data_IF_954896051821
#
_entry.id   IF_954896051821
#
_cell.length_a   1.000
_cell.length_b   1.000
_cell.length_c   1.000
_cell.angle_alpha   90.00
_cell.angle_beta   90.00
_cell.angle_gamma   90.00
#
_symmetry.space_group_name_H-M   'P 1'
#
loop_
_entity.id
_entity.type
_entity.pdbx_description
1 polymer ?
#
# COMPACT_ATOMS: atom_id res chain seq x y z
N UNK A 1 -8.54 -6.77 17.90
CA UNK A 1 -8.01 -7.01 16.76
C UNK A 1 -7.11 -6.22 15.62
N UNK A 2 -5.94 -6.64 15.30
CA UNK A 2 -5.24 -6.38 14.17
C UNK A 2 -6.21 -6.35 12.68
N UNK A 3 -5.95 -4.82 12.33
CA UNK A 3 -6.16 -4.78 11.07
C UNK A 3 -4.96 -4.97 10.14
N UNK A 4 -5.00 -6.20 8.97
CA UNK A 4 -3.83 -5.85 7.82
C UNK A 4 -3.19 -4.64 7.26
N UNK A 5 -2.41 -4.78 6.99
CA UNK A 5 -1.32 -3.76 6.64
C UNK A 5 -1.31 -3.62 4.99
N UNK A 6 -1.69 -2.89 3.86
CA UNK A 6 -1.62 -3.19 2.69
C UNK A 6 -0.60 -2.42 2.36
N UNK A 7 0.74 -3.12 2.00
CA UNK A 7 1.66 -2.33 1.48
C UNK A 7 2.35 -2.36 -0.54
N UNK A 8 2.53 -1.71 -0.82
CA UNK A 8 2.47 -1.50 -2.25
C UNK A 8 3.70 -0.89 -3.05
N UNK A 9 4.80 -0.90 -2.17
CA UNK A 9 5.70 -0.40 -2.29
C UNK A 9 7.23 -0.71 -2.12
N UNK A 10 8.90 -0.43 -1.46
CA UNK A 10 9.17 -0.81 -1.07
C UNK A 10 9.15 -2.05 0.26
N UNK A 11 7.76 -2.13 0.58
CA UNK A 11 7.58 -2.78 1.72
C UNK A 11 7.20 -4.49 1.26
N UNK A 12 7.14 -4.46 -0.06
CA UNK A 12 6.29 -5.74 -0.62
C UNK A 12 6.54 -6.59 -0.05
N UNK A 13 6.16 -8.34 -0.25
CA UNK A 13 6.89 -9.13 -0.14
C UNK A 13 8.04 -9.73 -1.52
N UNK A 14 8.88 -10.21 -0.92
CA UNK A 14 10.14 -10.17 -1.79
C UNK A 14 10.77 -8.67 -2.24
N UNK A 15 10.37 -7.85 -1.98
CA UNK A 15 11.06 -6.58 -2.31
C UNK A 15 12.73 -6.06 -1.26
N UNK A 16 14.23 -6.63 -2.13
CA UNK A 16 14.81 -6.51 -1.49
C UNK A 16 15.73 -5.33 -0.32
N UNK A 17 14.80 -4.93 0.46
CA UNK A 17 14.84 -4.16 1.59
C UNK A 17 14.96 -4.50 2.70
N UNK A 18 15.67 -3.66 3.99
CA UNK A 18 16.06 -4.01 4.63
C UNK A 18 14.32 -4.04 6.17
N UNK A 19 13.63 -3.14 5.78
CA UNK A 19 12.02 -3.46 6.48
C UNK A 19 10.99 -4.09 5.58
N UNK A 20 11.09 -4.41 4.08
CA UNK A 20 10.27 -5.49 3.83
C UNK A 20 10.68 -6.97 3.89
N UNK A 21 12.14 -7.18 4.47
CA UNK A 21 12.28 -8.08 5.31
C UNK A 21 12.00 -7.97 6.50
N UNK A 22 12.17 -7.43 7.41
CA UNK A 22 11.56 -7.00 8.67
C UNK A 22 9.89 -7.50 8.86
N UNK A 23 9.38 -6.95 8.10
CA UNK A 23 7.81 -7.30 7.79
C UNK A 23 8.04 -9.18 7.59
N UNK A 24 8.19 -9.61 6.24
CA UNK A 24 7.87 -10.55 6.23
C UNK A 24 8.64 -11.62 7.43
N UNK A 25 9.15 -11.54 8.50
CA UNK A 25 9.39 -12.28 9.50
C UNK A 25 8.83 -11.72 10.66
N UNK A 26 7.86 -10.84 10.70
CA UNK A 26 7.33 -10.30 11.91
C UNK A 26 5.82 -10.18 11.60
N UNK A 27 5.18 -10.85 10.26
CA UNK A 27 4.36 -10.63 10.05
C UNK A 27 3.35 -11.70 9.17
N UNK A 28 2.25 -11.81 9.16
CA UNK A 28 1.79 -12.92 8.04
C UNK A 28 1.57 -12.66 6.85
N UNK A 29 1.93 -12.98 5.64
CA UNK A 29 1.59 -12.84 4.27
C UNK A 29 -0.12 -13.26 4.13
N UNK A 30 -0.48 -12.65 4.21
CA UNK A 30 -2.20 -12.87 3.25
C UNK A 30 -2.04 -12.89 2.00
N UNK A 31 -1.37 -12.23 1.17
CA UNK A 31 -1.67 -12.48 -0.31
C UNK A 31 -1.66 -10.72 -0.75
N UNK A 32 -1.69 -11.21 -2.48
CA UNK A 32 -2.17 -9.74 -3.03
C UNK A 32 -3.32 -9.57 -3.22
N UNK A 33 -2.91 -8.68 -2.85
CA UNK A 33 -4.29 -7.64 -3.06
C UNK A 33 -4.62 -5.97 -3.89
N UNK A 34 -5.56 -5.87 -4.27
CA UNK A 34 -5.85 -4.50 -4.86
C UNK A 34 -7.06 -3.32 -3.90
N UNK A 35 -6.47 -1.91 -3.93
CA UNK A 35 -7.16 -1.23 -3.46
C UNK A 35 -7.57 -0.23 -4.65
N UNK A 36 -8.78 0.19 -4.88
CA UNK A 36 -9.09 1.42 -5.48
C UNK A 36 -8.41 2.82 -5.54
N UNK A 37 -7.08 3.21 -6.46
CA UNK A 37 -6.48 4.30 -6.02
C UNK A 37 -5.69 4.57 -7.40
N UNK A 38 -4.64 5.19 -6.98
CA UNK A 38 -3.51 5.99 -8.35
C UNK A 38 -2.49 6.11 -7.45
N UNK A 39 -1.48 4.96 -8.49
CA UNK A 39 -0.03 5.05 -7.99
C UNK A 39 1.11 6.18 -8.53
N UNK A 40 1.58 6.62 -8.40
CA UNK A 40 2.58 7.47 -8.25
C UNK A 40 3.90 7.49 -8.17
N UNK A 41 4.94 7.84 -9.28
CA UNK A 41 6.23 7.30 -8.75
C UNK A 41 6.72 9.06 -8.15
N UNK A 42 6.75 8.86 -6.68
CA UNK A 42 7.22 10.04 -6.09
C UNK A 42 8.75 10.29 -6.46
N UNK A 43 9.57 9.59 -5.95
CA UNK A 43 10.77 9.34 -6.53
C UNK A 43 11.46 8.05 -6.18
N UNK A 44 12.68 7.36 -5.96
CA UNK A 44 12.47 6.32 -5.67
C UNK A 44 12.09 5.24 -5.26
N UNK A 45 10.51 5.74 -4.72
CA UNK A 45 9.37 5.31 -3.93
C UNK A 45 8.16 6.16 -4.17
N UNK A 46 7.17 4.92 -4.46
CA UNK A 46 6.04 5.31 -5.09
C UNK A 46 5.21 6.20 -3.94
N UNK A 47 3.90 6.73 -4.00
CA UNK A 47 2.83 7.40 -3.49
C UNK A 47 1.25 6.76 -4.01
N UNK A 48 0.88 6.70 -3.03
CA UNK A 48 -0.57 6.28 -3.92
C UNK A 48 -1.96 7.32 -2.77
N UNK A 49 -2.77 7.70 -4.28
CA UNK A 49 -4.02 8.78 -3.62
C UNK A 49 -5.02 7.79 -4.31
N UNK A 50 -5.98 7.53 -2.81
CA UNK A 50 -7.20 6.68 -2.85
C UNK A 50 -7.69 7.55 -3.81
N UNK A 51 -8.69 6.58 -4.35
CA UNK A 51 -9.79 7.07 -4.99
C UNK A 51 -11.35 6.69 -4.05
N UNK A 52 -11.95 7.75 -3.99
CA UNK A 52 -13.26 7.99 -3.00
C UNK A 52 -14.43 7.76 -3.69
N UNK A 53 -15.23 7.45 -3.84
CA UNK A 53 -16.74 6.67 -4.32
C UNK A 53 -17.08 5.78 -5.07
N UNK A 54 -18.02 5.50 -5.56
CA UNK A 54 -18.58 4.21 -6.33
C UNK A 54 -18.22 4.69 -7.46
N UNK A 55 -18.12 5.59 -8.21
CA UNK A 55 -18.39 5.32 -9.26
C UNK A 55 -16.58 6.08 -9.53
N UNK A 56 -15.67 6.04 -8.80
CA UNK A 56 -14.39 5.82 -9.06
C UNK A 56 -13.86 4.63 -9.13
N UNK A 57 -14.61 3.45 -8.24
CA UNK A 57 -14.68 2.39 -8.88
C UNK A 57 -15.14 1.47 -10.07
N UNK A 58 -15.66 2.34 -10.31
CA UNK A 58 -16.31 2.45 -12.17
C UNK A 58 -15.13 2.67 -13.21
N UNK A 59 -13.79 3.17 -12.74
CA UNK A 59 -12.56 3.77 -13.76
C UNK A 59 -11.81 2.56 -13.76
N UNK A 60 -11.89 1.31 -13.02
CA UNK A 60 -11.00 0.71 -12.63
C UNK A 60 -9.55 0.95 -12.42
N UNK A 61 -9.12 1.91 -11.46
CA UNK A 61 -8.21 2.54 -11.37
C UNK A 61 -7.96 1.80 -10.16
N UNK A 62 -6.66 0.71 -9.66
CA UNK A 62 -6.57 -0.21 -8.87
C UNK A 62 -4.56 -0.08 -8.18
N UNK A 63 -4.75 0.08 -7.32
CA UNK A 63 -2.96 -0.01 -6.88
C UNK A 63 -3.22 -1.67 -6.39
N UNK A 64 -1.85 -2.47 -6.77
CA UNK A 64 -1.21 -3.33 -6.51
C UNK A 64 -0.74 -4.05 -5.64
N UNK A 65 -0.84 -4.33 -4.29
CA UNK A 65 -0.08 -4.52 -3.52
C UNK A 65 0.08 -5.91 -2.77
N UNK A 66 0.39 -5.65 -1.29
CA UNK A 66 0.54 -6.99 -0.76
C UNK A 66 -0.09 -7.02 0.53
N UNK A 67 -0.76 -7.77 1.03
CA UNK A 67 -1.75 -7.78 3.05
C UNK A 67 -0.83 -8.42 3.83
N UNK A 68 -0.23 -8.01 5.03
CA UNK A 68 0.40 -8.57 5.73
C UNK A 68 -0.70 -8.04 7.63
N UNK A 69 -0.76 -9.43 8.36
CA UNK A 69 -1.52 -9.44 9.24
C UNK A 69 -0.33 -9.28 10.16
N UNK A 70 0.14 -8.36 10.88
CA UNK A 70 1.13 -7.97 12.45
C UNK A 70 0.78 -8.52 13.26
N UNK A 71 1.86 -9.67 13.98
CA UNK A 71 1.88 -10.02 14.59
C UNK A 71 2.06 -8.97 16.18
N UNK A 72 3.02 -8.66 15.81
CA UNK A 72 2.47 -7.36 17.34
C UNK A 72 2.57 -5.80 16.71
N UNK A 73 1.29 -5.42 17.05
CA UNK A 73 0.85 -4.23 17.01
C UNK A 73 1.94 -2.61 17.03
N UNK A 74 3.22 -3.00 17.80
CA UNK A 74 3.70 -2.21 18.24
C UNK A 74 5.16 -1.95 16.69
N UNK A 75 5.15 -2.79 15.85
CA UNK A 75 5.56 -3.09 14.32
C UNK A 75 4.66 -2.00 13.55
N UNK A 76 3.14 -1.42 14.05
CA UNK A 76 2.92 -0.07 13.37
C UNK A 76 3.30 1.34 13.33
N UNK A 77 4.16 1.05 14.60
CA UNK A 77 4.42 2.66 15.23
C UNK A 77 6.07 3.04 14.50
N UNK A 78 6.47 1.84 14.04
CA UNK A 78 7.99 1.48 13.73
C UNK A 78 8.03 1.78 12.07
N UNK A 79 7.01 1.46 11.52
CA UNK A 79 6.19 1.93 10.13
C UNK A 79 5.87 3.16 9.86
N UNK A 80 5.22 3.84 11.01
CA UNK A 80 4.95 5.16 10.58
C UNK A 80 5.93 6.03 10.46
N UNK A 81 7.29 5.69 11.32
CA UNK A 81 8.14 6.37 11.43
C UNK A 81 9.20 5.45 10.18
N UNK A 82 8.85 4.59 9.74
CA UNK A 82 10.15 4.83 8.46
C UNK A 82 9.15 5.47 6.84
N UNK A 83 7.75 5.62 7.23
CA UNK A 83 6.86 5.84 5.71
C UNK A 83 6.95 7.53 6.17
N UNK A 84 7.36 8.46 7.21
CA UNK A 84 7.94 9.17 6.99
C UNK A 84 6.08 10.51 7.51
N UNK A 85 6.42 10.63 8.62
CA UNK A 85 5.12 11.44 9.15
C UNK A 85 4.58 12.37 8.06
N UNK A 86 5.37 13.35 7.16
CA UNK A 86 5.35 14.96 6.64
C UNK A 86 4.95 14.48 5.26
N UNK A 87 4.98 13.05 5.02
CA UNK A 87 4.49 12.95 3.49
C UNK A 87 3.57 11.77 3.33
N UNK A 88 3.53 10.94 4.30
CA UNK A 88 2.06 10.01 4.42
C UNK A 88 1.53 10.05 5.59
N UNK A 89 0.31 9.30 5.23
CA UNK A 89 -0.68 9.49 6.40
C UNK A 89 -1.47 7.82 6.46
N UNK A 90 -1.35 7.70 7.55
CA UNK A 90 -1.99 5.95 7.48
C UNK A 90 -3.61 5.95 8.03
N UNK A 91 -4.29 5.47 7.00
CA UNK A 91 -5.75 5.46 6.60
C UNK A 91 -6.24 4.24 6.46
N UNK A 92 -7.58 4.13 6.95
CA UNK A 92 -8.47 2.81 6.21
C UNK A 92 -8.65 2.30 5.32
N UNK A 93 -8.66 1.25 4.14
CA UNK A 93 -9.18 1.15 3.45
C UNK A 93 -9.45 -0.19 3.20
N UNK A 94 -10.32 -0.79 1.70
CA UNK A 94 -10.85 -2.10 2.10
C UNK A 94 -9.78 -2.45 0.52
N UNK A 95 -9.14 -3.90 0.57
CA UNK A 95 -8.30 -4.10 -0.58
C UNK A 95 -9.56 -5.43 -0.49
N UNK A 96 -9.24 -5.84 -2.35
CA UNK A 96 -9.68 -7.18 -2.49
C UNK A 96 -8.79 -7.80 -2.91
N UNK A 97 -8.65 -9.19 -2.42
CA UNK A 97 -7.80 -10.66 -2.47
C UNK A 97 -8.08 -10.89 -3.81
N UNK A 98 -7.08 -12.04 -4.42
CA UNK A 98 -7.66 -12.37 -5.37
C UNK A 98 -8.52 -13.60 -5.68
N UNK A 99 -8.85 -14.15 -5.05
CA UNK A 99 -9.88 -14.48 -4.82
C UNK A 99 -11.45 -14.25 -4.43
N UNK A 100 -11.59 -12.73 -4.31
CA UNK A 100 -13.09 -11.75 -4.31
C UNK A 100 -13.03 -11.47 -2.89
N UNK A 101 -12.58 -11.92 -1.93
CA UNK A 101 -12.28 -11.29 -0.61
C UNK A 101 -12.21 -9.98 -0.14
N UNK A 102 -13.00 -9.53 0.56
CA UNK A 102 -13.29 -8.03 1.21
C UNK A 102 -12.08 -7.66 2.12
N UNK A 103 -10.98 -6.79 2.43
CA UNK A 103 -10.33 -7.04 3.39
C UNK A 103 -10.07 -5.67 4.30
N UNK A 104 -10.76 -5.11 5.31
CA UNK A 104 -10.46 -3.57 6.10
C UNK A 104 -8.71 -3.40 6.55
N UNK A 105 -8.16 -2.82 6.02
CA UNK A 105 -6.80 -3.09 6.05
C UNK A 105 -6.46 -1.34 6.34
N UNK A 106 -5.02 -1.06 6.62
CA UNK A 106 -4.25 -0.25 6.79
C UNK A 106 -3.46 0.23 5.41
N UNK A 107 -3.16 1.42 5.18
CA UNK A 107 -2.58 1.73 3.66
C UNK A 107 -2.00 3.35 4.71
N UNK A 108 -0.85 2.97 3.83
CA UNK A 108 -0.03 5.02 3.98
C UNK A 108 -0.58 5.62 2.62
N UNK A 109 -1.15 6.50 2.63
CA UNK A 109 -1.34 7.63 1.47
C UNK A 109 -0.54 8.96 1.41
N UNK A 110 -0.08 8.78 0.40
CA UNK A 110 0.60 10.18 0.23
C UNK A 110 0.00 11.50 0.03
N UNK A 111 0.45 12.26 0.72
CA UNK A 111 -0.45 13.29 1.15
C UNK A 111 0.06 14.67 0.68
N UNK A 112 1.82 14.35 -0.14
CA UNK A 112 1.81 15.31 -0.98
C UNK A 112 1.52 15.97 -2.22
N UNK A 113 2.24 16.97 -2.77
CA UNK A 113 1.35 16.94 -3.83
C UNK A 113 1.86 16.12 -5.14
N UNK A 114 1.30 15.68 -6.53
CA UNK A 114 1.49 14.74 -7.73
C UNK A 114 0.89 15.79 -8.89
N UNK A 115 1.80 14.94 -9.69
CA UNK A 115 1.42 15.84 -11.24
C UNK A 115 0.94 14.32 -11.95
N UNK A 116 0.20 14.40 -12.90
CA UNK A 116 -0.32 13.39 -13.66
C UNK A 116 1.21 12.40 -14.55
N UNK A 117 2.41 13.61 -14.83
CA UNK A 117 3.38 13.08 -15.02
C UNK A 117 3.89 11.85 -14.26
N UNK A 118 3.74 11.85 -13.32
CA UNK A 118 4.45 11.08 -11.96
C UNK A 118 3.64 9.73 -12.40
N UNK A 119 2.17 9.54 -12.66
CA UNK A 119 1.31 8.64 -12.78
C UNK A 119 1.88 7.01 -13.66
N UNK A 120 1.76 5.85 -12.46
CA UNK A 120 2.12 4.54 -12.85
C UNK A 120 0.51 3.82 -13.35
N UNK A 121 0.31 3.61 -14.86
CA UNK A 121 -0.61 3.54 -15.10
C UNK A 121 -1.12 1.75 -14.46
N UNK A 122 -0.31 0.87 -14.45
CA UNK A 122 -0.44 -0.10 -14.69
C UNK A 122 -1.28 -0.40 -12.69
N UNK A 123 -0.78 0.50 -11.95
CA UNK A 123 -1.19 0.53 -10.52
C UNK A 123 -0.03 -0.84 -9.91
N UNK A 124 1.37 -1.17 -10.30
CA UNK A 124 1.90 -1.79 -9.85
C UNK A 124 3.37 -1.63 -9.74
N UNK A 125 3.90 -1.25 -8.58
CA UNK A 125 5.27 -0.33 -8.41
C UNK A 125 6.10 -1.51 -9.34
N UNK A 126 5.74 -2.87 -9.18
CA UNK A 126 6.93 -4.06 -9.51
C UNK A 126 7.31 -3.50 -11.14
N UNK A 127 6.27 -2.72 -11.91
CA UNK A 127 6.63 -2.84 -13.23
C UNK A 127 6.83 -1.53 -13.48
N UNK A 128 7.66 -0.73 -12.62
CA UNK A 128 8.47 0.52 -12.79
C UNK A 128 9.67 -0.05 -12.85
N UNK A 129 10.21 -0.86 -12.82
CA UNK A 129 12.06 -1.24 -13.08
C UNK A 129 12.65 -0.78 -13.93
#
# INVERSE_FOLDING_TARGET
MNRPLFVYGTLRHGYPNRYARLLEHSARYLGTARIPGRLYRISWYPGVRLVKGAEDAVNKEFVVGDLFRLRDPKMLAKLDQYEGSNEYQRVAATATLSDGTRVRCWIYEFIGGVLESQRVPSGDWFDVA
#
